data_IF_967545605072
#
_entry.id   IF_967545605072
#
_cell.length_a   1.000
_cell.length_b   1.000
_cell.length_c   1.000
_cell.angle_alpha   90.00
_cell.angle_beta   90.00
_cell.angle_gamma   90.00
#
_symmetry.space_group_name_H-M   'P 1'
#
loop_
_entity.id
_entity.type
_entity.pdbx_description
1 polymer ?
#
# COMPACT_ATOMS: atom_id res chain seq x y z
N UNK A 1 -40.57 26.92 28.59
CA UNK A 1 -39.66 26.71 28.91
C UNK A 1 -38.40 25.83 28.89
N UNK A 2 -37.22 26.20 28.24
CA UNK A 2 -36.14 25.28 27.44
C UNK A 2 -36.51 25.46 26.12
N UNK A 3 -35.68 26.36 25.33
CA UNK A 3 -34.45 27.17 24.92
C UNK A 3 -34.51 26.55 23.65
N UNK A 4 -34.06 26.87 22.72
CA UNK A 4 -33.36 27.18 21.10
C UNK A 4 -31.89 26.79 21.52
N UNK A 5 -31.83 26.23 20.54
CA UNK A 5 -30.03 26.23 19.89
C UNK A 5 -30.82 25.84 18.74
N UNK A 6 -30.54 27.83 18.02
CA UNK A 6 -30.17 27.83 16.14
C UNK A 6 -29.29 27.56 15.89
N UNK A 7 -28.71 26.31 16.08
CA UNK A 7 -27.19 26.16 14.45
C UNK A 7 -27.11 27.22 13.63
N UNK A 8 -26.48 28.00 14.04
CA UNK A 8 -25.86 29.27 12.71
C UNK A 8 -25.21 28.23 11.46
N UNK A 9 -26.55 28.51 10.57
CA UNK A 9 -25.56 27.61 8.95
C UNK A 9 -24.19 28.42 8.51
N UNK A 10 -23.24 27.11 8.68
CA UNK A 10 -22.31 27.37 7.71
C UNK A 10 -23.02 27.12 6.46
N UNK A 11 -22.67 28.56 5.46
CA UNK A 11 -23.49 28.63 4.15
C UNK A 11 -22.52 27.63 3.51
N UNK A 12 -22.85 26.76 2.82
CA UNK A 12 -21.82 26.65 1.74
C UNK A 12 -21.97 27.37 0.38
N UNK A 13 -20.40 27.80 -0.16
CA UNK A 13 -20.24 28.49 -0.91
C UNK A 13 -20.14 27.56 -2.13
N UNK A 14 -20.56 28.01 -3.28
CA UNK A 14 -20.20 26.97 -5.05
C UNK A 14 -19.37 26.76 -5.07
N UNK A 15 -18.69 25.25 -5.71
CA UNK A 15 -17.46 25.19 -5.98
C UNK A 15 -17.04 25.11 -7.59
N UNK A 16 -16.79 27.01 -7.86
CA UNK A 16 -16.64 27.28 -9.30
C UNK A 16 -16.08 28.35 -9.65
N UNK A 17 -14.87 29.24 -8.44
CA UNK A 17 -13.60 29.97 -8.50
C UNK A 17 -12.93 29.49 -7.76
N UNK A 18 -12.20 28.46 -7.58
CA UNK A 18 -10.73 28.14 -7.42
C UNK A 18 -9.75 29.00 -7.77
N UNK A 19 -9.71 30.68 -7.11
CA UNK A 19 -8.47 31.61 -7.54
C UNK A 19 -7.54 31.04 -7.84
N UNK A 20 -6.82 30.91 -8.64
CA UNK A 20 -5.46 30.53 -9.23
C UNK A 20 -4.42 31.20 -8.41
N UNK A 21 -4.56 32.23 -7.91
CA UNK A 21 -3.81 33.02 -6.42
C UNK A 21 -3.78 32.54 -5.63
N UNK A 22 -4.86 31.89 -4.83
CA UNK A 22 -5.58 31.41 -3.64
C UNK A 22 -4.68 29.76 -3.54
N UNK A 23 -4.37 28.84 -4.82
CA UNK A 23 -3.83 27.86 -4.67
C UNK A 23 -2.11 27.89 -4.02
N UNK A 24 -2.68 27.06 -2.28
CA UNK A 24 -1.49 27.57 -1.24
C UNK A 24 -0.10 26.66 -1.82
N UNK A 25 1.01 27.03 -1.38
CA UNK A 25 2.45 26.26 -1.67
C UNK A 25 1.90 25.00 -1.81
N UNK A 26 0.90 24.44 -0.30
CA UNK A 26 0.73 22.57 -0.17
C UNK A 26 0.24 22.31 -1.12
N UNK A 27 -0.68 23.01 -2.12
CA UNK A 27 -1.43 22.76 -3.09
C UNK A 27 -0.92 22.30 -4.44
N UNK A 28 0.39 22.91 -4.54
CA UNK A 28 1.23 22.72 -5.66
C UNK A 28 1.81 21.29 -5.34
N UNK A 29 2.33 21.36 -4.22
CA UNK A 29 3.02 20.44 -3.33
C UNK A 29 2.33 18.96 -3.76
N UNK A 30 1.53 19.28 -3.30
CA UNK A 30 0.62 17.73 -3.91
C UNK A 30 0.13 17.45 -4.55
N UNK A 31 0.50 18.76 -5.69
CA UNK A 31 0.26 17.94 -7.50
C UNK A 31 1.39 17.68 -8.19
N UNK A 32 2.39 18.14 -8.15
CA UNK A 32 3.82 17.83 -7.61
C UNK A 32 4.22 16.39 -7.34
N UNK A 33 3.70 15.85 -6.22
CA UNK A 33 4.09 14.40 -5.54
C UNK A 33 2.28 13.97 -6.53
N UNK A 34 2.20 13.54 -7.63
CA UNK A 34 1.46 12.78 -8.54
C UNK A 34 0.97 11.56 -7.27
N UNK A 35 -0.44 11.25 -6.94
CA UNK A 35 -0.34 9.89 -6.51
C UNK A 35 -0.50 8.80 -7.33
N UNK A 36 -1.01 9.20 -8.82
CA UNK A 36 -1.02 7.99 -9.56
C UNK A 36 -0.08 7.39 -9.95
N UNK A 37 0.91 7.28 -9.09
CA UNK A 37 2.44 6.34 -9.50
C UNK A 37 1.25 5.41 -9.19
N UNK A 38 1.35 4.02 -10.00
CA UNK A 38 1.00 2.40 -9.34
C UNK A 38 1.62 2.04 -8.03
N UNK A 39 1.76 2.18 -7.59
CA UNK A 39 2.43 1.48 -6.08
C UNK A 39 2.23 0.48 -5.86
N UNK A 40 2.89 -0.93 -5.53
CA UNK A 40 2.21 -2.22 -5.30
C UNK A 40 2.16 -2.33 -4.01
N UNK A 41 2.74 -1.24 -2.78
CA UNK A 41 3.01 -1.01 -1.64
C UNK A 41 2.04 -0.25 -1.21
N UNK A 42 0.98 0.80 -1.85
CA UNK A 42 -0.26 1.38 -1.74
C UNK A 42 -1.74 0.71 -2.33
N UNK A 43 -1.76 -0.05 -3.23
CA UNK A 43 -2.70 -0.71 -4.15
C UNK A 43 -3.41 -1.99 -3.53
N UNK A 44 -2.17 -2.40 -2.45
CA UNK A 44 -2.51 -3.95 -1.78
C UNK A 44 -2.76 -4.04 -0.19
N UNK A 45 -2.52 -4.76 0.39
CA UNK A 45 -2.57 -5.36 1.60
C UNK A 45 -1.50 -4.55 2.39
N UNK A 46 -1.20 -3.80 2.91
CA UNK A 46 -0.36 -2.94 4.02
C UNK A 46 0.59 -4.27 5.16
N UNK A 47 -0.31 -5.16 5.40
CA UNK A 47 0.43 -5.47 6.60
C UNK A 47 1.34 -6.64 5.56
N UNK A 48 1.24 -7.26 4.59
CA UNK A 48 2.12 -7.96 3.85
C UNK A 48 3.62 -7.10 3.91
N UNK A 49 3.89 -5.80 3.69
CA UNK A 49 5.19 -5.45 3.75
C UNK A 49 5.96 -5.24 4.78
N UNK A 50 5.01 -5.58 6.10
CA UNK A 50 5.66 -5.81 7.69
C UNK A 50 5.21 -6.56 8.30
N UNK A 51 5.56 -8.12 7.17
CA UNK A 51 4.74 -9.35 7.64
C UNK A 51 5.60 -9.65 8.72
N UNK A 52 5.37 -10.85 9.84
CA UNK A 52 6.65 -11.39 10.49
C UNK A 52 6.75 -12.30 9.82
N UNK A 53 6.18 -13.62 9.00
CA UNK A 53 6.77 -14.68 8.58
C UNK A 53 7.93 -14.33 6.97
N UNK A 54 8.56 -15.19 7.22
CA UNK A 54 9.73 -15.02 5.86
C UNK A 54 9.01 -14.98 4.55
N UNK A 55 8.22 -16.15 4.57
CA UNK A 55 7.37 -16.31 2.80
C UNK A 55 6.76 -15.05 2.58
N UNK A 56 6.22 -14.52 3.64
CA UNK A 56 5.24 -12.94 3.68
C UNK A 56 6.24 -11.95 3.12
N UNK A 57 7.08 -11.83 3.48
CA UNK A 57 8.62 -11.28 3.47
C UNK A 57 9.34 -10.95 2.00
N UNK A 58 9.24 -12.42 1.94
CA UNK A 58 9.41 -12.89 0.13
C UNK A 58 8.11 -12.58 -0.46
N UNK A 59 7.21 -12.77 -0.66
CA UNK A 59 5.94 -11.81 -1.37
C UNK A 59 6.44 -10.50 -2.02
N UNK A 60 6.18 -9.89 -0.43
CA UNK A 60 6.51 -8.43 -0.77
C UNK A 60 7.45 -8.07 -1.59
N UNK A 61 8.80 -8.38 -1.25
CA UNK A 61 9.81 -8.74 -2.54
C UNK A 61 9.64 -9.45 -3.46
N UNK A 62 9.32 -9.63 -3.74
CA UNK A 62 8.47 -10.01 -4.93
C UNK A 62 7.59 -8.99 -5.62
N UNK A 63 6.77 -8.37 -5.35
CA UNK A 63 6.07 -7.67 -5.44
C UNK A 63 6.56 -6.26 -5.97
N UNK A 64 7.67 -5.92 -4.86
CA UNK A 64 8.29 -4.77 -5.27
C UNK A 64 9.31 -4.63 -6.65
N UNK A 65 9.30 -5.58 -7.25
CA UNK A 65 10.30 -5.84 -8.17
C UNK A 65 9.78 -4.93 -9.66
N UNK A 66 8.64 -4.51 -9.74
CA UNK A 66 8.30 -3.35 -10.90
C UNK A 66 7.97 -2.09 -10.24
N UNK A 67 8.34 -1.56 -8.75
CA UNK A 67 7.84 -0.43 -8.48
C UNK A 67 8.98 0.40 -9.31
N UNK A 68 7.99 1.49 -9.92
CA UNK A 68 9.11 2.90 -10.50
C UNK A 68 10.15 3.67 -9.61
N UNK A 69 9.94 3.26 -7.99
CA UNK A 69 10.71 4.20 -7.37
C UNK A 69 11.45 3.59 -6.42
N UNK A 70 11.80 2.43 -6.89
CA UNK A 70 12.57 0.91 -5.76
C UNK A 70 13.70 1.45 -5.68
N UNK A 71 14.86 2.73 -5.96
CA UNK A 71 15.42 2.66 -5.65
C UNK A 71 15.84 4.63 -4.53
N UNK A 72 15.06 4.82 -4.96
CA UNK A 72 14.33 6.16 -4.56
C UNK A 72 13.86 5.74 -2.55
N UNK A 73 13.34 4.52 -2.80
CA UNK A 73 12.67 3.87 -1.69
C UNK A 73 13.43 3.55 -0.98
N UNK A 74 14.68 2.87 -1.64
CA UNK A 74 15.28 1.57 -0.55
C UNK A 74 16.56 2.75 0.03
N UNK A 75 17.06 4.02 -0.30
CA UNK A 75 17.75 4.97 -0.20
C UNK A 75 16.93 5.88 1.01
N UNK A 76 15.73 6.23 0.92
CA UNK A 76 15.04 6.65 2.16
C UNK A 76 14.88 5.69 3.32
N UNK A 77 14.78 4.46 2.94
CA UNK A 77 14.89 3.27 4.13
C UNK A 77 16.28 3.08 4.72
N UNK A 78 17.48 3.05 4.03
CA UNK A 78 18.86 3.22 4.77
C UNK A 78 19.37 4.41 5.48
N UNK A 79 18.46 5.48 4.84
CA UNK A 79 18.84 7.18 5.73
C UNK A 79 17.89 6.89 6.90
N UNK A 80 16.99 6.09 7.38
CA UNK A 80 16.06 6.30 8.31
C UNK A 80 16.21 5.25 9.27
N UNK A 81 17.07 4.40 9.31
CA UNK A 81 17.46 2.61 9.54
C UNK A 81 15.92 2.14 10.16
N UNK A 82 15.17 2.15 8.81
CA UNK A 82 14.22 1.46 9.13
C UNK A 82 14.16 0.29 9.58
N UNK A 83 13.62 -0.04 10.40
CA UNK A 83 14.03 -0.93 11.70
C UNK A 83 13.22 -2.52 11.03
N UNK A 84 12.60 -2.67 10.39
CA UNK A 84 11.83 -3.62 9.88
C UNK A 84 10.98 -3.65 8.42
N UNK A 85 10.45 -4.67 7.55
CA UNK A 85 9.85 -4.46 7.23
C UNK A 85 10.52 -4.87 5.47
N UNK A 86 9.78 -4.60 4.13
CA UNK A 86 10.00 -4.52 3.21
C UNK A 86 10.12 -3.33 2.08
N UNK A 87 11.32 -2.78 1.82
CA UNK A 87 11.64 -0.99 1.45
C UNK A 87 12.20 -1.37 0.46
N UNK A 88 11.96 -0.67 -1.02
CA UNK A 88 12.62 -1.33 -1.97
C UNK A 88 13.01 -2.72 -2.56
N UNK A 89 12.62 -3.21 -2.49
CA UNK A 89 12.48 -4.65 -3.43
C UNK A 89 13.48 -5.14 -2.05
N UNK A 90 14.28 -5.02 -0.55
CA UNK A 90 15.10 -5.61 0.25
C UNK A 90 14.22 -5.42 1.83
N UNK A 91 14.62 -6.49 2.38
CA UNK A 91 14.19 -6.75 3.58
C UNK A 91 14.75 -6.58 4.49
N UNK A 92 13.96 -5.61 5.67
CA UNK A 92 15.10 -4.74 6.77
C UNK A 92 14.86 -5.94 7.84
N UNK A 93 15.96 -6.23 8.85
CA UNK A 93 15.59 -6.57 10.23
C UNK A 93 16.90 -5.57 10.85
N UNK A 94 16.40 -5.41 12.01
CA UNK A 94 17.44 -4.30 13.12
C UNK A 94 17.58 -3.50 12.29
N UNK A 95 17.06 -2.50 11.13
CA UNK A 95 17.92 -1.53 10.45
C UNK A 95 18.89 -2.14 9.52
N UNK A 96 19.46 -3.15 9.23
CA UNK A 96 20.26 -3.80 8.34
C UNK A 96 19.28 -4.35 7.00
N UNK A 97 19.91 -4.38 5.76
CA UNK A 97 19.45 -5.35 4.57
C UNK A 97 19.74 -6.58 5.33
N UNK A 98 18.76 -7.55 4.93
CA UNK A 98 18.91 -8.83 4.94
C UNK A 98 18.80 -9.48 3.79
N UNK A 99 19.28 -10.50 3.27
CA UNK A 99 19.13 -11.66 2.31
C UNK A 99 17.14 -12.75 2.13
N UNK A 100 17.16 -12.69 3.32
CA UNK A 100 15.89 -13.58 3.85
C UNK A 100 16.08 -13.22 5.57
N UNK A 101 14.83 -13.12 5.82
CA UNK A 101 14.55 -13.24 7.14
C UNK A 101 14.06 -14.75 8.07
N UNK A 102 15.30 -15.23 9.10
CA UNK A 102 15.21 -16.45 9.66
C UNK A 102 14.09 -16.89 10.60
N UNK A 103 13.33 -18.14 10.12
CA UNK A 103 12.02 -18.31 11.23
C UNK A 103 12.39 -17.93 12.23
N UNK A 104 11.80 -17.38 13.35
CA UNK A 104 11.71 -17.61 14.48
C UNK A 104 11.49 -19.24 15.24
N UNK A 105 12.57 -19.54 16.23
CA UNK A 105 12.72 -20.62 17.12
C UNK A 105 14.14 -21.68 17.00
N UNK A 106 14.02 -22.40 17.59
CA UNK A 106 15.60 -23.57 17.41
C UNK A 106 15.40 -23.99 15.72
N UNK A 107 16.65 -24.20 15.23
CA UNK A 107 16.66 -23.89 13.99
C UNK A 107 16.25 -25.64 13.78
N UNK A 108 15.28 -25.80 12.62
CA UNK A 108 15.04 -27.42 12.47
C UNK A 108 16.07 -27.86 11.92
N UNK A 109 16.06 -29.07 12.71
CA UNK A 109 17.16 -30.40 12.30
C UNK A 109 17.21 -30.61 10.36
N UNK A 110 15.81 -30.07 9.78
CA UNK A 110 15.37 -30.67 8.52
C UNK A 110 15.04 -29.28 7.87
N UNK A 111 15.03 -29.07 7.09
CA UNK A 111 14.95 -27.54 6.09
C UNK A 111 13.15 -27.36 5.50
N UNK A 112 12.98 -26.34 5.92
CA UNK A 112 11.27 -26.73 5.18
C UNK A 112 11.82 -26.07 3.95
N UNK A 113 11.31 -26.76 2.71
CA UNK A 113 11.01 -26.29 1.24
C UNK A 113 9.88 -25.80 1.32
N UNK A 114 9.50 -24.66 1.11
CA UNK A 114 8.52 -24.10 1.31
C UNK A 114 7.59 -24.76 -0.60
N UNK A 115 6.51 -25.07 -0.47
CA UNK A 115 5.43 -25.30 -1.42
C UNK A 115 5.13 -23.86 -1.87
N UNK A 116 5.61 -23.30 -2.71
CA UNK A 116 4.54 -22.22 -3.40
C UNK A 116 2.78 -22.40 -3.20
N UNK A 117 2.61 -21.54 -2.48
CA UNK A 117 0.94 -21.11 -2.51
C UNK A 117 0.33 -20.66 -4.26
N UNK A 118 -0.23 -21.20 -4.47
CA UNK A 118 -0.57 -20.53 -6.10
C UNK A 118 -1.79 -19.92 -5.78
N UNK A 119 -1.85 -18.89 -6.54
CA UNK A 119 -2.88 -17.75 -6.52
C UNK A 119 -4.54 -18.74 -6.26
N UNK A 120 -4.99 -17.90 -5.18
CA UNK A 120 -6.76 -17.62 -5.15
C UNK A 120 -7.00 -17.14 -5.76
N UNK A 121 -8.25 -17.87 -6.60
CA UNK A 121 -9.20 -17.01 -7.78
C UNK A 121 -10.58 -16.21 -7.02
N UNK A 122 -10.49 -15.08 -7.27
CA UNK A 122 -11.68 -14.25 -6.66
C UNK A 122 -12.75 -14.85 -7.93
N UNK A 123 -13.72 -15.36 -7.16
CA UNK A 123 -14.81 -15.81 -7.83
C UNK A 123 -15.69 -14.62 -8.42
N UNK A 124 -15.67 -13.86 -9.46
CA UNK A 124 -16.71 -13.32 -10.10
C UNK A 124 -17.76 -14.11 -10.27
N UNK A 125 -18.83 -14.18 -9.79
CA UNK A 125 -20.22 -13.93 -9.69
C UNK A 125 -21.03 -13.33 -10.97
N UNK A 126 -20.52 -12.90 -12.23
CA UNK A 126 -21.05 -12.48 -12.87
C UNK A 126 -22.14 -12.91 -13.27
N UNK A 127 -23.58 -12.33 -12.69
CA UNK A 127 -24.87 -11.41 -13.30
C UNK A 127 -24.99 -11.28 -14.90
N UNK A 128 -24.57 -12.35 -16.14
CA UNK A 128 -25.09 -12.10 -17.17
C UNK A 128 -25.64 -13.43 -17.64
N UNK A 129 -26.74 -13.75 -16.99
CA UNK A 129 -27.66 -14.34 -17.74
C UNK A 129 -29.58 -13.86 -17.66
N UNK A 130 -29.03 -12.31 -17.22
CA UNK A 130 -30.44 -11.33 -17.90
C UNK A 130 -30.56 -11.14 -19.05
N UNK A 131 -31.30 -11.50 -19.64
CA UNK A 131 -31.39 -10.98 -21.63
C UNK A 131 -29.81 -11.38 -22.28
N UNK A 132 -30.28 -12.43 -23.51
CA UNK A 132 -31.06 -12.30 -24.11
C UNK A 132 -30.74 -13.23 -25.37
N UNK A 133 -31.98 -14.04 -25.93
CA UNK A 133 -31.96 -14.54 -27.39
C UNK A 133 -33.13 -15.32 -27.22
N UNK A 134 -33.85 -14.95 -27.77
CA UNK A 134 -34.84 -14.97 -29.16
C UNK A 134 -35.16 -16.33 -29.94
N UNK A 135 -35.86 -17.28 -29.91
CA UNK A 135 -36.16 -17.76 -31.12
C UNK A 135 -37.55 -18.34 -30.53
#
# INVERSE_FOLDING_TARGET
MSSAIAFASEGALPAEFVDPSTVGVGDLLDAAVSPDLDLPCRSGDADLWFAEAPADLERAKRLCTDCPIRESCLAGALARREPWGVWGGEIFERGVVVARKRPRGRPRKHAVVERSVAEQPIERRNSTEQRSAAA
#
